data_IF_761772853902
#
_entry.id   IF_761772853902
#
_cell.length_a   1.000
_cell.length_b   1.000
_cell.length_c   1.000
_cell.angle_alpha   90.00
_cell.angle_beta   90.00
_cell.angle_gamma   90.00
#
_symmetry.space_group_name_H-M   'P 1'
#
loop_
_entity.id
_entity.type
_entity.pdbx_description
1 polymer ?
#
# COMPACT_ATOMS: atom_id res chain seq x y z
N UNK A 1 -5.33 -19.90 -28.15
CA UNK A 1 -5.64 -19.80 -26.70
C UNK A 1 -4.72 -18.40 -25.98
N UNK A 2 -5.35 -17.33 -26.07
CA UNK A 2 -4.61 -16.13 -25.33
C UNK A 2 -4.47 -16.61 -23.88
N UNK A 3 -3.29 -16.32 -23.51
CA UNK A 3 -2.35 -16.48 -21.84
C UNK A 3 -2.87 -15.10 -21.27
N UNK A 4 -3.05 -14.77 -20.07
CA UNK A 4 -3.29 -13.15 -19.80
C UNK A 4 -1.67 -13.01 -19.17
N UNK A 5 -1.83 -11.82 -19.57
CA UNK A 5 -0.02 -11.49 -19.70
C UNK A 5 0.04 -10.24 -18.25
N UNK A 6 -1.16 -10.05 -17.44
CA UNK A 6 -0.55 -9.39 -16.27
C UNK A 6 -1.29 -9.87 -15.61
N UNK A 7 -0.81 -10.01 -13.80
CA UNK A 7 -1.11 -10.05 -12.96
C UNK A 7 -2.33 -9.62 -12.23
N UNK A 8 -2.95 -8.43 -12.90
CA UNK A 8 -4.18 -8.11 -12.89
C UNK A 8 -5.62 -8.95 -12.93
N UNK A 9 -6.26 -8.86 -12.22
CA UNK A 9 -7.36 -9.77 -12.20
C UNK A 9 -8.47 -9.03 -13.06
N UNK A 10 -8.57 -8.99 -14.35
CA UNK A 10 -9.82 -8.15 -15.36
C UNK A 10 -10.75 -9.70 -15.58
N UNK A 11 -11.55 -10.04 -14.43
CA UNK A 11 -12.46 -10.24 -14.72
C UNK A 11 -12.98 -10.55 -16.10
N UNK A 12 -13.05 -10.88 -17.04
CA UNK A 12 -14.26 -10.89 -18.21
C UNK A 12 -15.11 -11.76 -18.47
N UNK A 13 -16.28 -11.71 -18.03
CA UNK A 13 -17.72 -12.23 -18.20
C UNK A 13 -17.89 -12.81 -19.19
N UNK A 14 -17.84 -14.09 -19.26
CA UNK A 14 -17.41 -15.24 -20.28
C UNK A 14 -18.98 -14.89 -21.56
N UNK A 15 -19.84 -14.04 -21.02
CA UNK A 15 -20.99 -14.09 -22.20
C UNK A 15 -20.90 -12.44 -22.38
N UNK A 16 -20.15 -11.59 -21.74
CA UNK A 16 -20.11 -10.07 -22.94
C UNK A 16 -19.19 -9.80 -23.99
N UNK A 17 -20.05 -10.13 -25.13
CA UNK A 17 -19.03 -9.74 -26.74
C UNK A 17 -18.74 -8.74 -26.99
N UNK A 18 -19.18 -7.52 -25.91
CA UNK A 18 -18.28 -6.14 -26.09
C UNK A 18 -18.01 -5.71 -24.92
N UNK A 19 -17.08 -5.61 -24.54
CA UNK A 19 -16.08 -4.60 -23.80
C UNK A 19 -15.91 -3.25 -23.98
N UNK A 20 -16.61 -2.33 -22.82
CA UNK A 20 -16.42 -0.77 -22.93
C UNK A 20 -14.74 -0.88 -22.36
N UNK A 21 -13.73 -0.82 -23.21
CA UNK A 21 -12.63 -0.52 -22.93
C UNK A 21 -12.46 0.83 -22.10
N UNK A 22 -12.69 1.80 -22.57
CA UNK A 22 -12.62 3.25 -21.79
C UNK A 22 -13.23 2.90 -20.81
N UNK A 23 -14.46 2.39 -20.45
CA UNK A 23 -14.95 2.15 -18.68
C UNK A 23 -14.09 1.44 -18.17
N UNK A 24 -13.43 0.25 -18.33
CA UNK A 24 -13.07 -0.61 -18.10
C UNK A 24 -11.23 -0.12 -17.63
N UNK A 25 -10.98 0.47 -18.15
CA UNK A 25 -9.49 1.19 -17.97
C UNK A 25 -9.85 2.41 -17.15
N UNK A 26 -10.34 3.23 -17.16
CA UNK A 26 -11.11 4.18 -16.19
C UNK A 26 -11.46 3.88 -14.73
N UNK A 27 -12.12 2.42 -14.37
CA UNK A 27 -12.41 1.39 -13.43
C UNK A 27 -10.92 1.31 -12.48
N UNK A 28 -10.24 1.01 -13.42
CA UNK A 28 -8.70 0.07 -13.03
C UNK A 28 -7.68 0.95 -12.94
N UNK A 29 -7.84 2.44 -13.22
CA UNK A 29 -6.94 3.50 -13.30
C UNK A 29 -7.79 3.90 -11.78
N UNK A 30 -8.45 4.16 -11.20
CA UNK A 30 -9.57 4.82 -9.95
C UNK A 30 -9.46 3.95 -8.75
N UNK A 31 -9.14 2.58 -9.16
CA UNK A 31 -9.01 1.64 -7.96
C UNK A 31 -7.34 1.31 -7.74
N UNK A 32 -6.33 1.14 -8.56
CA UNK A 32 -5.30 1.36 -8.08
C UNK A 32 -4.46 2.90 -7.96
N UNK A 33 -5.47 3.87 -8.17
CA UNK A 33 -5.05 5.17 -7.36
C UNK A 33 -5.60 5.65 -6.66
N UNK A 34 -6.37 4.74 -5.90
CA UNK A 34 -7.38 4.59 -4.45
C UNK A 34 -6.24 3.75 -3.14
N UNK A 35 -5.76 2.61 -3.92
CA UNK A 35 -4.78 1.67 -3.12
C UNK A 35 -3.45 2.65 -3.10
N UNK A 36 -3.43 2.95 -4.17
CA UNK A 36 -1.77 3.66 -3.99
C UNK A 36 -1.59 4.54 -2.78
N UNK A 37 -2.89 5.52 -2.67
CA UNK A 37 -3.05 6.56 -1.89
C UNK A 37 -3.26 5.87 -0.78
N UNK A 38 -3.73 4.94 -0.24
CA UNK A 38 -4.26 4.40 1.42
C UNK A 38 -2.77 3.86 1.13
N UNK A 39 -2.02 2.97 0.86
CA UNK A 39 -0.77 2.81 0.96
C UNK A 39 0.21 3.36 1.36
N UNK A 40 0.16 5.10 0.57
CA UNK A 40 1.21 5.94 0.55
C UNK A 40 0.70 6.65 1.69
N UNK A 41 -0.42 6.62 1.92
CA UNK A 41 -0.55 7.35 3.91
C UNK A 41 0.13 6.41 4.85
N UNK A 42 -0.23 5.29 4.96
CA UNK A 42 -0.18 4.23 5.95
C UNK A 42 1.94 4.33 6.09
N UNK A 43 2.24 3.86 4.92
CA UNK A 43 3.95 4.45 5.08
C UNK A 43 4.27 5.73 5.39
N UNK A 44 3.31 6.82 5.41
CA UNK A 44 4.13 7.89 5.48
C UNK A 44 3.88 8.12 6.93
N UNK A 45 2.67 7.62 7.33
CA UNK A 45 2.47 7.47 8.71
C UNK A 45 3.15 7.25 9.54
N UNK A 46 4.15 5.53 9.38
CA UNK A 46 5.12 4.89 9.97
C UNK A 46 6.34 5.85 9.99
N UNK A 47 6.94 5.89 8.60
CA UNK A 47 7.80 6.91 8.83
C UNK A 47 8.17 7.85 9.34
N UNK A 48 7.05 8.79 9.77
CA UNK A 48 6.89 10.11 10.49
C UNK A 48 7.45 9.83 11.62
N UNK A 49 6.65 8.70 12.29
CA UNK A 49 6.51 7.86 13.54
C UNK A 49 7.90 7.32 13.81
N UNK A 50 8.55 6.89 13.02
CA UNK A 50 9.93 6.62 13.09
C UNK A 50 11.01 7.46 13.13
N UNK A 51 11.11 8.45 12.80
CA UNK A 51 11.69 9.93 12.57
C UNK A 51 11.87 10.65 13.79
N UNK A 52 10.23 10.57 14.60
CA UNK A 52 10.12 11.11 15.81
C UNK A 52 11.07 10.35 16.89
N UNK A 53 11.06 8.58 16.82
CA UNK A 53 11.50 8.00 17.46
C UNK A 53 12.88 8.22 17.62
N UNK A 54 13.36 8.13 16.37
CA UNK A 54 14.93 8.64 15.78
C UNK A 54 15.19 9.66 16.99
N UNK A 55 14.55 10.82 16.49
CA UNK A 55 15.13 12.14 17.18
C UNK A 55 15.07 12.25 18.90
N UNK A 56 14.30 11.10 19.46
CA UNK A 56 13.63 10.79 21.03
C UNK A 56 12.31 11.83 21.27
N UNK A 57 12.02 12.50 19.75
CA UNK A 57 10.93 13.17 20.63
C UNK A 57 9.39 12.28 20.72
N UNK A 58 9.68 10.52 20.57
CA UNK A 58 8.44 9.83 20.98
C UNK A 58 9.18 8.31 20.98
N UNK A 59 8.86 8.25 22.09
CA UNK A 59 9.23 6.39 22.86
C UNK A 59 8.67 5.35 21.57
N UNK A 60 9.62 4.46 21.67
CA UNK A 60 9.23 3.55 20.59
C UNK A 60 8.07 2.49 20.57
N UNK A 61 7.80 2.64 22.17
CA UNK A 61 6.40 1.78 22.81
C UNK A 61 5.34 2.49 22.01
N UNK A 62 5.37 3.72 22.52
CA UNK A 62 4.05 4.18 22.05
C UNK A 62 3.68 4.50 20.33
N UNK A 63 5.34 4.69 19.50
CA UNK A 63 5.12 4.94 17.83
C UNK A 63 4.48 3.59 17.44
N UNK A 64 5.07 2.04 18.54
CA UNK A 64 4.24 0.60 17.89
C UNK A 64 2.77 0.77 17.95
N UNK A 65 2.66 1.14 19.17
CA UNK A 65 0.58 0.78 19.72
C UNK A 65 0.31 2.10 18.82
N UNK A 66 0.69 3.12 18.14
CA UNK A 66 -0.01 4.17 17.09
C UNK A 66 -0.19 3.42 15.93
N UNK A 67 0.64 2.25 15.21
CA UNK A 67 0.95 1.73 14.45
C UNK A 67 0.21 0.49 14.10
N UNK A 68 -0.01 -0.18 15.19
CA UNK A 68 -0.28 -1.42 15.60
C UNK A 68 0.49 -2.58 15.44
N UNK A 69 1.52 -2.25 15.31
CA UNK A 69 2.81 -3.12 15.58
C UNK A 69 3.39 -3.31 16.75
N UNK A 70 4.43 -4.45 17.33
CA UNK A 70 5.17 -4.71 17.99
C UNK A 70 6.41 -3.73 17.83
N UNK A 71 6.90 -3.63 19.47
CA UNK A 71 8.14 -2.64 19.14
C UNK A 71 9.32 -3.42 18.07
N UNK A 72 9.26 -4.82 18.03
CA UNK A 72 10.41 -5.56 17.33
C UNK A 72 10.01 -5.47 15.79
N UNK A 73 8.65 -5.14 15.48
CA UNK A 73 8.34 -5.17 13.94
C UNK A 73 8.97 -3.75 13.62
N UNK A 74 8.42 -2.70 14.32
CA UNK A 74 9.06 -1.30 14.62
C UNK A 74 9.84 -1.58 13.88
N UNK A 75 11.32 -2.10 15.15
CA UNK A 75 12.64 -1.92 15.31
C UNK A 75 13.21 -2.23 13.57
N UNK A 76 12.46 -3.17 13.81
CA UNK A 76 13.14 -4.22 11.93
C UNK A 76 12.67 -3.31 10.87
N UNK A 77 11.80 -2.54 10.67
CA UNK A 77 11.30 -1.35 9.54
C UNK A 77 12.18 -0.11 9.48
N UNK A 78 12.57 0.43 11.34
CA UNK A 78 13.38 1.32 11.82
C UNK A 78 14.71 0.52 10.93
N UNK A 79 14.97 -0.36 11.16
CA UNK A 79 16.89 -0.78 10.11
C UNK A 79 16.70 -0.61 8.91
N UNK A 80 15.49 -0.99 8.29
CA UNK A 80 15.69 -1.04 6.73
C UNK A 80 15.26 0.55 6.28
N UNK A 81 14.90 1.48 6.97
CA UNK A 81 15.01 2.91 6.96
C UNK A 81 15.92 3.71 6.75
N UNK A 82 17.08 2.80 7.36
CA UNK A 82 19.02 3.95 8.06
C UNK A 82 19.08 4.36 6.58
N UNK A 83 19.50 4.85 5.82
CA UNK A 83 20.07 5.01 4.85
C UNK A 83 21.52 6.22 4.75
#
# INVERSE_FOLDING_TARGET
MIKNITDTSIEIPKETEVIDVCKSMSKAIEDLLKESREQGIEIGKIQTLVRLVQKGDLKIERAAVNVQMTVEQLRKMMEKTSV
#
